data_IF_825512358223
#
_entry.id   IF_825512358223
#
_cell.length_a   1.000
_cell.length_b   1.000
_cell.length_c   1.000
_cell.angle_alpha   90.00
_cell.angle_beta   90.00
_cell.angle_gamma   90.00
#
_symmetry.space_group_name_H-M   'P 1'
#
loop_
_entity.id
_entity.type
_entity.pdbx_description
1 polymer ?
#
# COMPACT_ATOMS: atom_id res chain seq x y z
N UNK A 1 -1.51 -2.95 18.75
CA UNK A 1 -1.57 -4.06 19.00
C UNK A 1 -0.57 -4.16 20.17
N UNK A 2 0.48 -4.21 19.96
CA UNK A 2 1.52 -4.51 21.17
C UNK A 2 1.14 -4.03 22.52
N UNK A 3 0.80 -2.39 22.64
CA UNK A 3 0.46 -2.34 23.83
C UNK A 3 -0.61 -2.44 23.78
N UNK A 4 -1.96 -3.20 23.60
CA UNK A 4 -2.92 -3.65 23.60
C UNK A 4 -3.01 -5.36 24.00
N UNK A 5 -1.85 -5.57 23.58
CA UNK A 5 -1.21 -7.27 24.64
C UNK A 5 -0.11 -6.91 25.45
N UNK A 6 -0.02 -5.74 26.17
CA UNK A 6 0.33 -5.34 27.12
C UNK A 6 1.94 -5.50 26.74
N UNK A 7 2.48 -5.97 25.87
CA UNK A 7 4.19 -6.01 25.74
C UNK A 7 4.47 -4.59 25.89
N UNK A 8 5.91 -5.05 25.86
CA UNK A 8 7.15 -4.09 25.94
C UNK A 8 7.68 -3.80 24.45
N UNK A 9 8.06 -2.65 24.17
CA UNK A 9 9.30 -2.00 23.19
C UNK A 9 10.53 -2.89 23.45
N UNK A 10 10.95 -4.01 22.73
CA UNK A 10 12.10 -4.67 22.97
C UNK A 10 12.81 -5.10 21.26
N UNK A 11 14.12 -5.19 21.58
CA UNK A 11 14.33 -5.90 20.09
C UNK A 11 14.03 -7.07 19.22
N UNK A 12 13.03 -7.83 19.87
CA UNK A 12 12.15 -9.10 19.37
C UNK A 12 10.98 -7.88 18.67
N UNK A 13 10.42 -7.05 18.94
CA UNK A 13 9.52 -6.05 18.81
C UNK A 13 9.94 -5.17 17.55
N UNK A 14 11.17 -5.22 17.96
CA UNK A 14 12.02 -4.20 16.88
C UNK A 14 12.20 -4.95 15.42
N UNK A 15 12.22 -6.28 15.87
CA UNK A 15 12.91 -7.22 14.47
C UNK A 15 11.23 -7.13 13.91
N UNK A 16 10.09 -7.31 14.18
CA UNK A 16 9.01 -7.29 13.86
C UNK A 16 8.57 -6.06 13.35
N UNK A 17 8.81 -5.07 13.54
CA UNK A 17 8.54 -3.96 12.83
C UNK A 17 9.36 -3.52 11.55
N UNK A 18 10.51 -4.15 11.67
CA UNK A 18 11.12 -4.19 10.00
C UNK A 18 10.92 -5.36 9.36
N UNK A 19 10.25 -5.68 9.65
CA UNK A 19 9.58 -6.93 8.71
C UNK A 19 8.23 -6.96 7.87
N UNK A 20 7.29 -6.10 8.78
CA UNK A 20 6.41 -5.24 8.81
C UNK A 20 6.58 -4.41 7.99
N UNK A 21 7.92 -3.36 7.72
CA UNK A 21 8.30 -2.20 6.93
C UNK A 21 8.31 -2.63 5.79
N UNK A 22 8.89 -3.72 5.21
CA UNK A 22 9.20 -4.31 4.06
C UNK A 22 7.94 -4.79 3.54
N UNK A 23 7.35 -5.62 4.34
CA UNK A 23 5.72 -5.55 3.88
C UNK A 23 5.00 -4.33 3.60
N UNK A 24 4.94 -3.16 3.99
CA UNK A 24 4.83 -2.12 4.22
C UNK A 24 5.07 -1.46 2.34
N UNK A 25 6.21 -1.45 2.37
CA UNK A 25 6.65 -0.80 1.36
C UNK A 25 6.48 -1.43 0.09
N UNK A 26 6.49 -2.84 0.04
CA UNK A 26 5.83 -3.61 -1.13
C UNK A 26 4.64 -3.30 -1.16
N UNK A 27 3.92 -3.10 -0.38
CA UNK A 27 2.52 -2.45 -0.12
C UNK A 27 2.29 -1.06 -1.30
N UNK A 28 3.32 -0.59 -1.07
CA UNK A 28 2.87 1.30 -1.48
C UNK A 28 3.22 1.11 -3.11
N UNK A 29 4.94 -0.21 -3.24
CA UNK A 29 5.23 0.33 -4.97
C UNK A 29 4.49 -0.69 -5.39
N UNK A 30 4.04 -1.51 -5.18
CA UNK A 30 2.90 -2.33 -6.59
C UNK A 30 1.65 -1.95 -6.60
N UNK A 31 1.36 -0.79 -5.89
CA UNK A 31 0.06 0.20 -5.88
C UNK A 31 0.36 0.93 -7.22
N UNK A 32 1.56 1.51 -7.14
CA UNK A 32 1.80 2.92 -8.07
C UNK A 32 2.23 1.85 -8.66
N UNK A 33 2.95 0.75 -9.44
CA UNK A 33 2.68 0.35 -10.38
C UNK A 33 1.41 -0.06 -10.92
N UNK A 34 0.33 -0.45 -10.26
CA UNK A 34 -0.84 -0.60 -10.95
C UNK A 34 -1.56 0.52 -11.22
N UNK A 35 -1.36 2.02 -10.30
CA UNK A 35 -1.91 2.76 -11.07
C UNK A 35 -1.53 3.48 -12.08
N UNK A 36 -0.23 3.53 -12.11
CA UNK A 36 0.51 3.75 -13.44
C UNK A 36 0.32 2.98 -14.58
N UNK A 37 0.08 1.64 -14.35
CA UNK A 37 -0.37 1.06 -15.57
C UNK A 37 -1.69 1.07 -15.92
N UNK A 38 -2.52 0.84 -15.40
CA UNK A 38 -3.81 1.47 -15.58
C UNK A 38 -3.52 3.04 -16.69
N UNK A 39 -2.77 3.90 -15.96
CA UNK A 39 -3.03 5.17 -16.36
C UNK A 39 -2.65 5.04 -18.21
N UNK A 40 -1.01 4.57 -17.90
CA UNK A 40 -0.16 4.59 -19.47
C UNK A 40 -1.21 3.60 -20.25
N UNK A 41 -1.97 2.33 -20.16
CA UNK A 41 -2.72 1.97 -21.21
C UNK A 41 -3.85 2.57 -21.63
N UNK A 42 -4.36 3.76 -21.02
CA UNK A 42 -5.31 4.77 -21.27
C UNK A 42 -5.09 5.80 -22.39
N UNK A 43 -3.69 6.16 -21.85
CA UNK A 43 -2.73 7.33 -22.92
C UNK A 43 -2.23 6.54 -23.98
N UNK A 44 -2.11 5.71 -23.97
CA UNK A 44 -1.36 4.71 -24.91
C UNK A 44 -2.56 4.45 -26.37
N UNK A 45 -3.92 4.17 -25.56
CA UNK A 45 -5.37 4.18 -26.25
C UNK A 45 -5.95 5.34 -26.42
N UNK A 46 -4.86 6.22 -26.65
CA UNK A 46 -5.34 7.91 -27.28
C UNK A 46 -6.19 8.69 -26.37
N UNK A 47 -6.65 8.37 -25.14
CA UNK A 47 -7.27 9.17 -23.94
C UNK A 47 -6.45 10.67 -23.47
N UNK A 48 -7.19 11.61 -23.39
CA UNK A 48 -6.71 12.54 -23.32
C UNK A 48 -6.11 12.80 -21.97
N UNK A 49 -5.46 12.96 -21.28
CA UNK A 49 -5.03 13.28 -19.79
C UNK A 49 -5.86 14.39 -19.15
N UNK A 50 -6.89 14.01 -18.87
CA UNK A 50 -8.02 14.47 -18.30
C UNK A 50 -8.36 14.34 -16.75
N UNK A 51 -8.55 14.99 -15.56
CA UNK A 51 -9.11 14.92 -14.22
C UNK A 51 -10.17 13.29 -14.15
N UNK A 52 -10.78 13.57 -15.06
CA UNK A 52 -11.78 12.91 -14.95
C UNK A 52 -11.04 10.99 -15.54
N UNK A 53 -10.07 11.34 -16.46
CA UNK A 53 -9.82 10.24 -16.83
C UNK A 53 -8.76 9.20 -15.70
N UNK A 54 -8.20 10.40 -14.79
CA UNK A 54 -7.12 10.11 -14.32
C UNK A 54 -7.78 9.24 -13.09
N UNK A 55 -8.99 9.75 -12.72
CA UNK A 55 -9.76 9.42 -11.60
C UNK A 55 -9.96 7.63 -11.79
N UNK A 56 -10.77 7.58 -13.21
CA UNK A 56 -11.27 6.69 -13.69
C UNK A 56 -10.10 5.74 -13.66
N UNK A 57 -8.41 5.70 -14.25
CA UNK A 57 -7.43 4.74 -14.06
C UNK A 57 -6.86 4.42 -12.64
N UNK A 58 -7.37 5.65 -11.76
CA UNK A 58 -6.88 4.97 -10.28
C UNK A 58 -7.47 4.33 -9.76
N UNK A 59 -9.33 4.47 -10.06
CA UNK A 59 -10.12 3.30 -9.91
C UNK A 59 -9.75 2.48 -10.41
N UNK A 60 -9.70 2.03 -11.34
CA UNK A 60 -9.52 0.79 -12.24
C UNK A 60 -8.33 0.22 -11.67
N UNK A 61 -6.86 0.87 -11.83
CA UNK A 61 -5.94 0.48 -11.27
C UNK A 61 -5.86 0.11 -9.50
N UNK A 62 -6.86 0.50 -8.70
CA UNK A 62 -6.68 0.10 -7.47
C UNK A 62 -7.88 -1.11 -7.12
N UNK A 63 -8.71 -1.13 -7.89
CA UNK A 63 -9.43 -2.08 -7.89
C UNK A 63 -8.72 -3.77 -7.94
N UNK A 64 -8.30 -3.70 -9.16
CA UNK A 64 -7.69 -4.72 -9.77
C UNK A 64 -6.66 -5.31 -8.33
N UNK A 65 -6.35 -4.83 -7.40
CA UNK A 65 -5.20 -4.80 -6.46
C UNK A 65 -5.93 -5.38 -5.06
N UNK A 66 -7.30 -5.27 -5.13
CA UNK A 66 -8.10 -5.88 -4.04
C UNK A 66 -7.74 -7.33 -3.74
N UNK A 67 -8.25 -7.90 -4.26
CA UNK A 67 -8.16 -9.41 -4.04
C UNK A 67 -6.58 -10.30 -4.11
N UNK A 68 -5.68 -9.55 -4.48
CA UNK A 68 -4.04 -9.75 -4.26
C UNK A 68 -3.46 -8.98 -2.95
N UNK A 69 -3.95 -8.39 -2.79
CA UNK A 69 -4.09 -7.56 -1.17
C UNK A 69 -4.11 -8.68 -0.32
N UNK A 70 -5.68 -8.87 -0.61
CA UNK A 70 -6.43 -9.87 0.68
C UNK A 70 -6.00 -11.33 0.50
N UNK A 71 -5.29 -11.96 -0.44
CA UNK A 71 -4.70 -13.02 -0.60
C UNK A 71 -3.71 -13.23 0.65
N UNK A 72 -2.55 -12.01 0.18
CA UNK A 72 -1.56 -12.21 1.16
C UNK A 72 -1.71 -11.85 2.41
N UNK A 73 -2.21 -10.67 2.71
CA UNK A 73 -3.18 -10.52 4.49
C UNK A 73 -3.47 -11.67 4.36
N UNK A 74 -4.50 -12.47 4.23
CA UNK A 74 -4.87 -13.86 4.71
C UNK A 74 -3.74 -14.67 4.55
N UNK A 75 -3.17 -14.98 4.06
CA UNK A 75 -1.72 -15.63 4.27
C UNK A 75 -0.80 -15.29 5.30
N UNK A 76 -0.65 -14.40 5.41
CA UNK A 76 0.50 -13.67 6.68
C UNK A 76 -0.06 -13.90 7.79
N UNK A 77 -1.85 -13.70 7.91
CA UNK A 77 -2.55 -13.64 8.88
C UNK A 77 -2.67 -15.50 9.47
N UNK A 78 -3.04 -15.92 8.52
CA UNK A 78 -2.91 -17.57 9.29
C UNK A 78 -1.81 -18.13 9.63
N UNK A 79 -0.46 -17.88 9.00
CA UNK A 79 1.01 -18.08 9.85
C UNK A 79 1.48 -17.86 10.66
N UNK A 80 0.78 -16.45 10.87
CA UNK A 80 1.14 -15.84 12.52
C UNK A 80 0.19 -15.99 13.72
N UNK A 81 -0.73 -16.32 13.07
CA UNK A 81 -1.99 -16.74 14.43
C UNK A 81 -1.79 -17.80 14.82
N UNK A 82 -1.07 -18.99 14.52
CA UNK A 82 -0.72 -20.26 15.59
C UNK A 82 0.29 -19.70 16.47
N UNK A 83 1.82 -18.76 16.25
CA UNK A 83 2.32 -17.97 16.93
C UNK A 83 1.46 -17.16 18.13
N UNK A 84 0.71 -17.06 17.82
CA UNK A 84 0.20 -15.64 18.65
C UNK A 84 -1.00 -16.28 20.10
N UNK A 85 -1.74 -17.40 19.61
CA UNK A 85 -2.24 -18.26 20.53
C UNK A 85 -1.08 -19.31 20.85
N UNK A 86 -0.20 -19.89 20.79
CA UNK A 86 0.90 -20.71 21.46
C UNK A 86 1.50 -20.50 22.31
N UNK A 87 1.34 -21.20 23.68
CA UNK A 87 1.90 -21.57 24.60
C UNK A 87 3.26 -22.62 24.95
N UNK A 88 4.26 -22.52 25.75
CA UNK A 88 5.08 -23.50 26.47
C UNK A 88 6.75 -22.25 25.70
N UNK A 89 7.77 -23.30 25.92
CA UNK A 89 8.72 -22.60 26.18
C UNK A 89 9.34 -21.67 24.82
N UNK A 90 9.50 -20.43 24.90
CA UNK A 90 10.14 -19.52 23.60
C UNK A 90 9.00 -18.85 22.68
N UNK A 91 7.96 -19.13 23.44
CA UNK A 91 6.50 -18.56 22.83
C UNK A 91 6.42 -17.01 23.05
N UNK A 92 7.19 -16.68 24.32
CA UNK A 92 6.82 -15.17 24.32
C UNK A 92 7.35 -14.12 23.58
N UNK A 93 8.76 -14.69 23.06
CA UNK A 93 9.81 -14.01 22.54
C UNK A 93 8.91 -14.36 21.01
N UNK A 94 8.42 -14.96 20.62
CA UNK A 94 8.08 -15.41 19.35
C UNK A 94 6.41 -14.22 19.45
N UNK A 95 5.68 -14.51 20.02
CA UNK A 95 4.68 -13.55 20.16
C UNK A 95 4.96 -12.02 19.80
N UNK A 96 6.22 -11.65 20.76
CA UNK A 96 6.51 -10.41 20.36
C UNK A 96 7.64 -10.16 19.06
N UNK A 97 7.82 -10.95 18.57
CA UNK A 97 8.21 -10.59 17.26
C UNK A 97 7.02 -10.68 16.02
N UNK A 98 5.78 -11.45 15.95
CA UNK A 98 4.82 -11.60 15.28
C UNK A 98 3.91 -10.38 15.98
N UNK A 99 3.76 -10.35 17.12
CA UNK A 99 2.74 -8.98 17.23
C UNK A 99 2.92 -8.05 16.32
N UNK A 100 3.65 -6.96 15.85
CA UNK A 100 3.95 -5.69 14.87
C UNK A 100 3.28 -6.11 13.60
N UNK A 101 3.57 -7.70 12.98
CA UNK A 101 3.30 -7.56 11.97
C UNK A 101 2.09 -8.02 12.13
N UNK A 102 1.17 -9.23 12.74
CA UNK A 102 -0.09 -8.98 13.17
C UNK A 102 -0.97 -7.36 12.44
N UNK A 103 -0.96 -6.78 13.88
CA UNK A 103 -1.18 -5.45 14.03
C UNK A 103 -1.06 -4.68 12.58
N UNK A 104 0.31 -4.32 11.87
CA UNK A 104 0.14 -4.00 11.06
C UNK A 104 -0.02 -4.59 9.37
N UNK A 105 -0.25 -5.75 9.36
CA UNK A 105 -1.02 -6.45 8.31
C UNK A 105 -2.37 -6.38 8.43
N UNK A 106 -3.31 -6.38 9.37
CA UNK A 106 -4.39 -5.24 9.25
C UNK A 106 -4.66 -4.01 8.79
N UNK A 107 -3.66 -2.83 9.28
CA UNK A 107 -3.71 -1.61 8.96
C UNK A 107 -3.25 -1.05 7.60
N UNK A 108 -1.79 -1.55 7.69
CA UNK A 108 -1.19 -1.13 5.99
C UNK A 108 -1.45 -1.51 4.99
N UNK A 109 -2.22 -2.22 4.68
CA UNK A 109 -3.05 -2.88 3.12
C UNK A 109 -4.59 -2.05 3.02
N UNK A 110 -5.38 -1.35 4.46
CA UNK A 110 -6.17 -0.63 4.59
C UNK A 110 -5.52 0.71 4.12
N UNK A 111 -4.37 0.99 5.22
CA UNK A 111 -3.83 2.48 4.82
C UNK A 111 -3.29 2.63 3.63
N UNK A 112 -2.77 1.72 2.66
CA UNK A 112 -1.73 2.00 1.34
C UNK A 112 -3.34 1.49 0.47
N UNK A 113 -4.59 1.16 0.50
CA UNK A 113 -5.41 1.25 -0.79
C UNK A 113 -5.89 2.40 -0.30
N UNK A 114 -6.09 3.41 0.66
CA UNK A 114 -7.17 4.70 0.57
C UNK A 114 -5.47 5.64 0.04
N UNK A 115 -4.88 5.86 1.28
CA UNK A 115 -3.62 6.51 1.20
C UNK A 115 -3.06 6.83 -0.42
N UNK A 116 -2.50 5.58 -0.71
CA UNK A 116 -1.82 5.39 -1.78
C UNK A 116 -2.27 6.24 -3.24
N UNK A 117 -3.53 5.72 -3.16
CA UNK A 117 -4.27 6.52 -4.63
C UNK A 117 -4.53 7.86 -4.37
N UNK A 118 -5.36 8.16 -3.20
CA UNK A 118 -5.49 9.81 -2.87
C UNK A 118 -4.31 10.33 -3.58
N UNK A 119 -3.23 10.35 -2.48
CA UNK A 119 -1.75 10.73 -2.74
C UNK A 119 -1.59 11.07 -4.23
N UNK A 120 -1.54 10.12 -4.96
CA UNK A 120 -0.72 9.84 -5.84
C UNK A 120 -2.04 10.29 -7.01
N UNK A 121 -3.33 10.74 -7.22
CA UNK A 121 -4.14 11.41 -7.73
C UNK A 121 -3.85 13.24 -7.80
N UNK A 122 -3.51 12.80 -5.89
CA UNK A 122 -3.03 14.96 -6.05
C UNK A 122 -1.85 15.31 -6.19
N UNK A 123 -0.75 13.88 -6.63
CA UNK A 123 0.19 14.93 -6.74
C UNK A 123 0.36 14.88 -8.58
N UNK A 124 -0.48 13.83 -9.19
CA UNK A 124 -0.33 14.44 -10.55
C UNK A 124 -0.96 15.34 -10.86
N UNK A 125 -2.26 15.60 -10.45
CA UNK A 125 -3.45 16.93 -10.60
C UNK A 125 -2.85 17.91 -10.45
N UNK A 126 -1.59 17.98 -9.55
CA UNK A 126 -0.65 18.99 -9.24
C UNK A 126 0.57 19.56 -10.58
N UNK A 127 1.38 18.60 -11.22
CA UNK A 127 1.62 18.23 -12.18
C UNK A 127 0.95 18.48 -13.42
N UNK A 128 -0.26 18.08 -13.98
CA UNK A 128 -1.10 18.32 -14.85
C UNK A 128 -1.42 20.14 -14.77
N UNK A 129 -1.44 20.58 -13.62
CA UNK A 129 -1.67 22.09 -13.38
C UNK A 129 -0.41 22.85 -13.76
N UNK A 130 1.11 22.51 -13.77
CA UNK A 130 1.65 23.37 -13.65
C UNK A 130 2.80 22.75 -15.07
N UNK A 131 2.00 21.70 -16.01
CA UNK A 131 2.50 21.68 -17.01
C UNK A 131 2.12 23.23 -17.59
N UNK A 132 3.20 24.15 -18.19
CA UNK A 132 3.31 25.42 -18.94
C UNK A 132 2.27 24.77 -20.21
N UNK A 133 0.69 25.49 -20.12
CA UNK A 133 0.32 25.88 -22.12
C UNK A 133 1.55 25.90 -22.68
N UNK A 134 1.96 24.47 -23.75
CA UNK A 134 2.83 24.65 -24.85
C UNK A 134 2.23 26.02 -25.59
N UNK A 135 3.19 26.73 -25.29
CA UNK A 135 2.84 28.07 -25.97
C UNK A 135 2.47 27.55 -27.92
N UNK A 136 1.07 27.63 -28.40
CA UNK A 136 1.11 27.24 -29.48
C UNK A 136 1.82 28.67 -30.78
N UNK A 137 2.49 27.98 -31.37
CA UNK A 137 3.35 28.91 -32.01
C UNK A 137 2.04 29.50 -33.38
N UNK A 138 0.93 30.86 -31.97
CA UNK A 138 0.37 31.23 -33.74
C UNK A 138 1.62 32.18 -34.11
N UNK A 139 0.71 32.13 -35.49
CA UNK A 139 2.04 32.88 -36.87
C UNK A 139 2.21 32.26 -37.64
N UNK A 140 2.21 32.02 -38.98
CA UNK A 140 1.67 33.10 -39.68
C UNK A 140 1.24 31.90 -41.31
#
# INVERSE_FOLDING_TARGET
LIWILGHAVSVATSVGFIALAGVAAEFGVVMLLYLKGALNRRLEDGEPLTEALLFDAIREGAVLRVRPKAMTVAVVLAGLIPIMVGHGAGSEVMQRIAAPMVGGMVTAPLLSMFVIPAAWFLLQRRRARQAPAASFPQAV
#
